data_IF_252898106234
#
_entry.id   IF_252898106234
#
_cell.length_a   1.000
_cell.length_b   1.000
_cell.length_c   1.000
_cell.angle_alpha   90.00
_cell.angle_beta   90.00
_cell.angle_gamma   90.00
#
_symmetry.space_group_name_H-M   'P 1'
#
loop_
_entity.id
_entity.type
_entity.pdbx_description
1 polymer ?
#
# COMPACT_ATOMS: atom_id res chain seq x y z
N UNK A 1 -13.91 23.67 14.04
CA UNK A 1 -12.90 22.84 14.22
C UNK A 1 -11.59 23.35 12.77
N UNK A 2 -10.51 23.22 13.35
CA UNK A 2 -9.37 23.54 12.35
C UNK A 2 -9.14 22.03 11.35
N UNK A 3 -8.67 22.73 9.65
CA UNK A 3 -8.68 21.78 8.87
C UNK A 3 -6.99 21.94 8.40
N UNK A 4 -6.43 20.85 7.85
CA UNK A 4 -4.82 20.91 7.60
C UNK A 4 -4.86 20.51 6.68
N UNK A 5 -4.60 21.02 4.95
CA UNK A 5 -4.35 20.49 3.86
C UNK A 5 -2.53 19.72 3.82
N UNK A 6 -2.00 18.39 3.80
CA UNK A 6 -1.17 17.98 3.48
C UNK A 6 -0.87 16.91 1.68
N UNK A 7 -0.17 17.88 0.99
CA UNK A 7 0.01 17.16 -0.51
C UNK A 7 0.83 15.91 -0.28
N UNK A 8 1.42 15.39 -1.43
CA UNK A 8 2.21 14.57 -1.95
C UNK A 8 3.54 14.69 -2.11
N UNK A 9 4.00 13.42 -2.62
CA UNK A 9 5.40 14.13 -3.11
C UNK A 9 5.17 14.82 -4.56
N UNK A 10 6.31 15.08 -4.87
CA UNK A 10 6.91 16.13 -6.46
C UNK A 10 5.82 17.33 -6.13
N UNK A 11 5.42 17.87 -4.86
CA UNK A 11 4.51 19.11 -4.92
C UNK A 11 5.60 20.29 -4.73
N UNK A 12 5.48 21.44 -5.47
CA UNK A 12 6.34 22.62 -5.09
C UNK A 12 5.71 24.28 -4.93
N UNK A 13 4.01 23.84 -5.09
CA UNK A 13 3.18 25.16 -4.91
C UNK A 13 2.08 24.23 -4.11
N UNK A 14 1.64 24.86 -3.20
CA UNK A 14 0.13 25.13 -2.90
C UNK A 14 -1.10 25.26 -3.61
N UNK A 15 -0.63 25.31 -4.73
CA UNK A 15 -1.80 25.29 -5.67
C UNK A 15 -2.49 23.77 -5.92
N UNK A 16 -1.24 23.23 -5.66
CA UNK A 16 -2.03 21.77 -5.75
C UNK A 16 -3.09 21.07 -5.41
N UNK A 17 -3.50 22.06 -4.13
CA UNK A 17 -5.00 21.80 -3.35
C UNK A 17 -6.40 22.23 -4.33
N UNK A 18 -6.23 22.75 -5.39
CA UNK A 18 -7.05 23.15 -6.21
C UNK A 18 -7.97 24.39 -5.89
N UNK A 19 -9.26 24.54 -5.39
CA UNK A 19 -9.87 25.33 -4.83
C UNK A 19 -10.42 24.98 -4.09
N UNK A 20 -10.36 23.60 -3.31
CA UNK A 20 -11.19 22.72 -2.69
C UNK A 20 -10.93 23.60 -0.93
N UNK A 21 -9.95 24.11 -0.78
CA UNK A 21 -9.61 24.92 0.63
C UNK A 21 -10.91 26.46 0.62
N UNK A 22 -11.10 27.15 -0.62
CA UNK A 22 -11.57 28.35 -0.74
C UNK A 22 -12.66 27.91 -0.91
N UNK A 23 -13.49 26.30 -1.15
CA UNK A 23 -14.48 25.45 -1.31
C UNK A 23 -15.08 25.44 0.03
N UNK A 24 -14.32 25.10 0.51
CA UNK A 24 -14.85 24.57 2.19
C UNK A 24 -14.85 25.09 2.80
N UNK A 25 -14.07 26.61 2.89
CA UNK A 25 -14.12 27.71 3.72
C UNK A 25 -15.57 28.31 3.44
N UNK A 26 -15.79 28.57 2.27
CA UNK A 26 -17.57 29.47 1.59
C UNK A 26 -18.70 28.15 1.95
N UNK A 27 -18.20 27.28 2.41
CA UNK A 27 -19.63 26.07 2.85
C UNK A 27 -19.53 26.27 4.50
N UNK A 28 -18.64 26.93 5.28
CA UNK A 28 -18.46 27.51 6.51
C UNK A 28 -19.55 28.58 6.08
N UNK A 29 -19.84 29.52 5.70
CA UNK A 29 -20.53 30.78 5.90
C UNK A 29 -21.94 30.63 5.83
N UNK A 30 -22.15 29.70 4.88
CA UNK A 30 -23.43 28.49 4.68
C UNK A 30 -24.22 27.95 5.66
N UNK A 31 -23.40 27.64 6.97
CA UNK A 31 -23.79 27.05 8.16
C UNK A 31 -23.76 25.65 7.75
N UNK A 32 -23.20 25.03 6.44
CA UNK A 32 -22.65 23.41 6.16
C UNK A 32 -21.86 22.89 6.82
N UNK A 33 -20.56 23.86 7.42
CA UNK A 33 -19.70 23.28 8.82
C UNK A 33 -19.43 24.32 9.69
N UNK A 34 -19.30 23.69 11.13
CA UNK A 34 -18.74 24.42 12.18
C UNK A 34 -17.33 24.32 11.91
N UNK A 35 -16.53 24.75 11.23
CA UNK A 35 -14.99 25.79 10.78
C UNK A 35 -15.36 26.88 10.67
N UNK A 36 -14.63 27.39 11.42
CA UNK A 36 -13.99 28.98 11.52
C UNK A 36 -13.32 29.80 10.58
N UNK A 37 -14.24 31.01 9.98
CA UNK A 37 -13.55 31.78 9.24
C UNK A 37 -11.72 31.91 9.42
N UNK A 38 -10.25 31.51 8.56
CA UNK A 38 -9.06 31.29 8.83
C UNK A 38 -9.04 30.09 9.69
N UNK A 39 -9.42 29.32 9.99
CA UNK A 39 -9.20 27.87 10.52
C UNK A 39 -9.05 26.90 9.39
N UNK A 40 -8.35 27.01 8.04
CA UNK A 40 -8.03 26.42 6.99
C UNK A 40 -6.63 27.17 6.54
N UNK A 41 -5.88 25.98 6.79
CA UNK A 41 -3.81 25.57 6.78
C UNK A 41 -3.69 24.88 5.63
N UNK A 42 -3.02 25.47 5.17
CA UNK A 42 -2.35 24.89 3.72
C UNK A 42 -1.55 24.50 3.83
N UNK A 43 -0.64 23.06 4.17
CA UNK A 43 0.67 22.55 4.86
C UNK A 43 1.60 22.60 3.53
N UNK A 44 2.63 22.57 3.85
CA UNK A 44 3.66 22.11 2.87
C UNK A 44 4.78 21.68 3.79
N UNK A 45 5.82 20.79 2.57
CA UNK A 45 6.89 20.25 3.19
C UNK A 45 7.73 19.53 2.00
N UNK A 46 9.04 19.82 1.67
CA UNK A 46 9.96 19.47 1.17
C UNK A 46 9.81 17.97 0.34
N UNK A 47 9.95 17.64 -0.83
CA UNK A 47 9.98 16.00 -0.87
C UNK A 47 11.12 15.86 -1.87
N UNK A 48 11.78 16.96 -3.03
CA UNK A 48 12.86 16.84 -3.65
C UNK A 48 14.03 17.18 -2.82
N UNK A 49 14.39 16.71 -1.70
CA UNK A 49 15.68 16.65 -1.36
C UNK A 49 16.45 15.35 -0.53
N UNK A 50 17.44 15.03 -0.79
CA UNK A 50 17.95 13.80 -1.04
C UNK A 50 18.30 12.88 0.45
N UNK A 51 18.07 14.75 1.15
CA UNK A 51 18.60 14.46 2.64
C UNK A 51 17.06 14.80 3.50
N UNK A 52 16.04 14.15 3.35
CA UNK A 52 14.93 14.27 3.56
C UNK A 52 14.03 12.90 3.76
N UNK A 53 13.81 12.78 4.89
CA UNK A 53 13.06 11.27 4.82
C UNK A 53 11.48 11.26 5.28
N UNK A 54 10.59 10.18 4.91
CA UNK A 54 9.66 10.57 5.28
C UNK A 54 8.85 10.82 6.80
N UNK A 55 10.27 10.06 7.64
CA UNK A 55 10.45 10.80 9.16
C UNK A 55 10.66 11.80 9.33
N UNK A 56 11.90 12.19 8.86
CA UNK A 56 11.80 14.10 9.10
C UNK A 56 10.95 14.82 8.42
N UNK A 57 9.89 14.30 7.56
CA UNK A 57 8.58 15.17 7.65
C UNK A 57 7.33 14.82 8.40
N UNK A 58 7.51 13.79 8.95
CA UNK A 58 6.42 13.58 10.03
C UNK A 58 7.19 14.60 10.98
N UNK A 59 8.18 14.22 11.12
CA UNK A 59 8.46 15.15 12.86
C UNK A 59 8.32 16.92 12.70
N UNK A 60 8.49 17.23 11.50
CA UNK A 60 8.55 18.70 10.70
C UNK A 60 7.18 18.96 11.21
N UNK A 61 6.39 17.74 10.75
CA UNK A 61 4.33 18.77 10.59
C UNK A 61 4.97 18.03 12.69
N UNK A 62 4.95 17.48 13.37
CA UNK A 62 4.57 17.88 14.26
C UNK A 62 5.12 19.43 15.50
N UNK A 63 5.96 19.50 14.29
CA UNK A 63 6.40 21.05 14.72
C UNK A 63 6.10 22.19 14.22
N UNK A 64 5.33 22.02 13.06
CA UNK A 64 4.44 22.87 12.49
C UNK A 64 3.43 22.99 13.40
N UNK A 65 2.61 21.74 13.52
CA UNK A 65 1.25 22.19 14.14
C UNK A 65 1.22 22.42 15.69
N UNK A 66 2.20 21.93 16.60
CA UNK A 66 2.49 23.04 17.55
C UNK A 66 2.69 24.39 17.63
N UNK A 67 3.75 24.77 16.90
CA UNK A 67 3.76 26.33 16.62
C UNK A 67 2.89 26.47 15.73
N UNK A 68 2.20 26.43 15.00
CA UNK A 68 0.79 27.20 14.27
C UNK A 68 -0.81 27.26 15.06
N UNK A 69 -0.78 26.10 16.04
CA UNK A 69 -1.80 25.74 16.70
C UNK A 69 -2.10 25.15 18.33
N UNK A 70 -0.71 26.15 18.95
CA UNK A 70 -0.19 25.62 20.03
C UNK A 70 -1.31 26.07 21.15
N UNK A 71 -2.20 27.16 20.74
CA UNK A 71 -3.40 27.72 22.02
C UNK A 71 -4.02 27.23 21.56
N UNK A 72 -5.10 26.95 20.74
CA UNK A 72 -6.23 25.64 20.19
C UNK A 72 -5.81 24.83 20.32
N UNK A 73 -4.76 23.68 20.48
CA UNK A 73 -4.69 22.68 21.14
C UNK A 73 -4.59 22.64 22.34
N UNK A 74 -4.49 23.44 23.26
CA UNK A 74 -4.30 23.81 24.78
C UNK A 74 -5.79 23.94 25.02
N UNK A 75 -6.24 24.58 24.39
CA UNK A 75 -8.03 24.74 24.79
C UNK A 75 -8.64 23.42 24.60
N UNK A 76 -7.97 22.40 23.45
CA UNK A 76 -8.67 21.14 23.66
C UNK A 76 -9.19 20.93 22.01
N UNK A 77 -8.75 22.28 21.84
CA UNK A 77 -9.58 22.11 19.82
C UNK A 77 -8.90 21.12 18.98
N UNK A 78 -9.77 19.83 18.56
CA UNK A 78 -9.38 18.79 17.51
C UNK A 78 -9.00 19.21 16.10
N UNK A 79 -8.10 18.80 15.25
CA UNK A 79 -7.96 19.02 14.06
C UNK A 79 -8.36 18.53 13.06
N UNK A 80 -8.56 18.48 11.83
CA UNK A 80 -8.72 17.11 10.62
C UNK A 80 -7.80 17.60 9.67
N UNK A 81 -6.89 16.44 9.05
CA UNK A 81 -6.08 16.63 8.23
C UNK A 81 -6.87 15.69 7.00
N UNK A 82 -6.77 16.52 5.61
CA UNK A 82 -6.64 16.38 4.56
C UNK A 82 -5.53 16.26 3.57
N UNK A 83 -5.36 14.86 3.13
CA UNK A 83 -4.44 14.73 2.70
C UNK A 83 -4.11 14.00 1.11
N UNK A 84 -3.45 14.14 0.62
CA UNK A 84 -3.01 13.80 -0.69
C UNK A 84 -1.95 12.68 -0.95
N UNK A 85 -2.33 11.68 -1.49
CA UNK A 85 -1.20 10.80 -2.21
C UNK A 85 0.05 10.54 -0.65
N UNK A 86 0.72 11.11 -0.85
CA UNK A 86 2.56 10.45 0.34
C UNK A 86 2.29 11.65 1.31
N UNK A 87 1.27 12.33 1.73
CA UNK A 87 0.87 12.99 2.74
C UNK A 87 -0.23 12.09 3.62
N UNK A 88 -0.63 11.26 3.35
CA UNK A 88 -1.43 10.44 4.00
C UNK A 88 -0.70 9.37 4.88
N UNK A 89 0.02 8.44 4.16
CA UNK A 89 1.41 8.10 5.35
C UNK A 89 2.47 8.95 6.12
N UNK A 90 2.59 10.59 5.53
CA UNK A 90 2.97 11.42 6.32
C UNK A 90 2.46 11.55 7.71
N UNK A 91 0.85 11.55 7.73
CA UNK A 91 -0.12 11.76 8.83
C UNK A 91 0.04 10.67 9.38
N UNK A 92 -0.27 9.48 9.29
CA UNK A 92 -0.12 8.09 9.98
C UNK A 92 1.23 8.25 10.05
N UNK A 93 2.18 8.22 9.89
CA UNK A 93 3.68 8.01 10.32
C UNK A 93 3.47 9.04 11.43
N UNK A 94 3.24 10.06 11.89
CA UNK A 94 3.22 11.26 12.67
C UNK A 94 2.37 10.17 13.68
N UNK A 95 1.20 9.99 13.81
CA UNK A 95 0.66 9.76 14.49
C UNK A 95 0.90 8.38 15.31
N UNK A 96 2.02 7.87 14.29
CA UNK A 96 2.81 6.62 15.10
C UNK A 96 3.77 7.10 15.84
N UNK A 97 4.81 7.55 15.89
CA UNK A 97 5.90 8.44 16.25
C UNK A 97 5.38 9.35 17.60
N UNK A 98 4.36 9.97 17.32
CA UNK A 98 3.76 10.64 18.67
C UNK A 98 2.70 9.96 19.41
N UNK A 99 1.72 9.29 19.34
CA UNK A 99 0.35 8.67 19.61
C UNK A 99 0.29 7.35 19.46
N UNK A 100 0.92 6.28 19.20
CA UNK A 100 0.89 5.09 18.66
C UNK A 100 0.10 4.44 20.23
N UNK A 101 0.72 4.82 21.40
CA UNK A 101 0.88 4.37 22.99
C UNK A 101 -0.46 5.00 23.80
N UNK A 102 -1.09 6.30 22.75
CA UNK A 102 -1.89 7.61 23.54
C UNK A 102 -2.73 7.81 22.11
N UNK A 103 -3.33 7.11 21.65
CA UNK A 103 -4.49 7.39 20.91
C UNK A 103 -5.63 8.35 21.30
N UNK A 104 -5.90 8.51 22.94
CA UNK A 104 -6.89 9.60 22.56
C UNK A 104 -6.14 11.30 23.42
N UNK A 105 -4.90 11.01 23.60
CA UNK A 105 -4.40 12.19 23.39
C UNK A 105 -3.75 13.01 21.98
N UNK A 106 -4.05 11.86 20.68
CA UNK A 106 -4.15 12.26 19.81
C UNK A 106 -4.88 13.56 19.27
N UNK A 107 -4.90 14.85 18.98
CA UNK A 107 -5.36 15.81 18.58
C UNK A 107 -6.07 15.87 17.09
N UNK A 108 -5.90 14.87 16.76
CA UNK A 108 -6.07 14.65 15.51
C UNK A 108 -7.73 14.19 15.84
N UNK A 109 -8.82 14.48 14.46
CA UNK A 109 -10.41 14.03 14.60
C UNK A 109 -10.52 13.16 13.35
N UNK A 110 -10.48 13.71 12.09
CA UNK A 110 -10.04 13.55 10.96
C UNK A 110 -9.10 12.86 10.30
N UNK A 111 -8.58 11.89 9.50
CA UNK A 111 -7.92 12.06 8.63
C UNK A 111 -8.74 11.69 7.15
N UNK A 112 -8.39 12.35 6.24
CA UNK A 112 -9.54 12.28 4.74
C UNK A 112 -7.95 12.22 4.43
N UNK A 113 -7.65 10.74 3.39
CA UNK A 113 -6.55 10.22 2.37
C UNK A 113 -7.29 10.79 1.48
N UNK A 114 -6.79 11.44 0.17
CA UNK A 114 -7.43 11.50 -1.13
C UNK A 114 -6.42 11.28 -1.75
N UNK A 115 -6.62 9.30 -2.64
CA UNK A 115 -5.43 8.82 -2.99
C UNK A 115 -3.98 8.27 -2.33
N UNK A 116 -4.23 7.70 -1.16
CA UNK A 116 -2.59 7.72 -0.73
C UNK A 116 -2.22 6.95 -0.96
N UNK A 117 -1.08 6.80 -0.96
CA UNK A 117 0.28 5.97 -1.40
C UNK A 117 0.60 5.02 0.38
N UNK A 118 -0.60 3.88 0.78
CA UNK A 118 -0.44 3.85 1.85
C UNK A 118 0.36 2.40 2.04
N UNK A 119 0.21 1.45 1.06
CA UNK A 119 0.93 0.66 0.69
C UNK A 119 2.24 0.97 0.27
N UNK A 120 2.63 2.00 -0.32
CA UNK A 120 3.03 2.67 -1.77
C UNK A 120 2.98 2.55 -2.99
N UNK A 121 3.94 2.45 -3.94
CA UNK A 121 3.35 2.62 -5.64
C UNK A 121 4.35 2.42 -6.52
N UNK A 122 3.57 1.63 -7.67
CA UNK A 122 4.34 0.87 -8.22
C UNK A 122 5.59 1.77 -9.05
N UNK A 123 5.02 3.39 -9.75
CA UNK A 123 5.57 4.21 -10.26
C UNK A 123 6.95 4.70 -9.30
N UNK A 124 7.12 4.32 -7.92
CA UNK A 124 8.23 4.68 -7.62
C UNK A 124 9.41 4.30 -8.13
N UNK A 125 9.44 3.31 -8.47
CA UNK A 125 10.55 2.89 -9.61
C UNK A 125 11.54 3.26 -10.26
N UNK A 126 10.01 3.72 -10.75
CA UNK A 126 10.30 4.79 -12.33
C UNK A 126 11.30 6.18 -11.33
N UNK A 127 11.03 7.09 -10.77
CA UNK A 127 11.64 7.54 -10.26
C UNK A 127 13.24 7.68 -10.02
N UNK A 128 13.22 6.07 -9.91
CA UNK A 128 14.72 5.41 -9.58
C UNK A 128 15.29 5.38 -11.20
N UNK A 129 14.70 5.00 -12.01
CA UNK A 129 15.15 4.68 -13.58
C UNK A 129 16.43 5.52 -13.64
N UNK A 130 17.03 4.75 -14.52
CA UNK A 130 18.48 5.23 -14.47
C UNK A 130 18.44 6.58 -15.28
N UNK A 131 17.23 6.72 -16.38
CA UNK A 131 17.31 7.65 -17.40
C UNK A 131 16.59 8.86 -16.39
N UNK A 132 15.35 8.73 -15.95
CA UNK A 132 15.41 9.91 -14.49
C UNK A 132 16.25 10.49 -14.18
N UNK A 133 17.53 9.96 -13.09
CA UNK A 133 18.08 10.32 -12.77
C UNK A 133 19.11 10.82 -13.28
N UNK A 134 19.74 10.45 -14.68
CA UNK A 134 20.48 11.07 -15.60
C UNK A 134 19.90 12.37 -15.60
N UNK A 135 18.68 12.92 -16.07
CA UNK A 135 18.06 14.22 -16.33
C UNK A 135 17.83 14.75 -15.01
N UNK A 136 18.03 14.43 -13.82
CA UNK A 136 17.78 15.14 -12.58
C UNK A 136 19.39 15.19 -12.55
N UNK A 137 20.07 14.35 -12.71
CA UNK A 137 21.45 15.01 -12.20
C UNK A 137 22.21 15.98 -13.21
N UNK A 138 21.67 16.05 -14.72
CA UNK A 138 22.08 16.70 -15.37
C UNK A 138 21.22 18.37 -15.11
N UNK A 139 20.23 18.64 -14.30
CA UNK A 139 19.30 19.28 -13.71
C UNK A 139 20.18 20.08 -12.74
N UNK A 140 20.98 18.98 -11.70
CA UNK A 140 21.16 19.91 -10.58
C UNK A 140 19.72 19.35 -9.39
N UNK A 141 18.79 18.85 -10.04
CA UNK A 141 17.78 18.56 -8.94
C UNK A 141 17.83 17.10 -8.83
N UNK A 142 17.75 17.48 -7.27
CA UNK A 142 17.59 16.12 -6.01
C UNK A 142 15.94 15.81 -5.68
N UNK A 143 15.63 13.98 -6.25
CA UNK A 143 14.76 13.40 -6.87
C UNK A 143 13.98 13.29 -5.35
N UNK A 144 14.69 13.22 -3.86
CA UNK A 144 13.98 13.72 -2.98
C UNK A 144 14.04 11.50 -2.96
N UNK A 145 14.88 11.22 -3.34
CA UNK A 145 15.09 9.62 -3.28
C UNK A 145 14.71 8.91 -1.91
N UNK A 146 15.39 9.54 -0.66
CA UNK A 146 14.69 8.38 0.37
C UNK A 146 13.15 8.36 0.98
N UNK A 147 12.24 9.60 0.24
CA UNK A 147 11.20 9.48 0.04
C UNK A 147 10.58 8.69 -1.22
N UNK A 148 10.95 8.82 -2.02
CA UNK A 148 10.32 7.98 -2.81
C UNK A 148 10.99 6.24 -2.50
N UNK A 149 11.85 5.50 -1.74
CA UNK A 149 12.72 4.62 -1.13
C UNK A 149 11.25 4.07 -0.06
N UNK A 150 10.83 4.94 0.76
CA UNK A 150 9.92 4.74 0.96
C UNK A 150 8.39 4.45 0.43
N UNK A 151 8.32 5.25 -0.79
CA UNK A 151 7.07 5.36 -1.26
C UNK A 151 7.02 3.44 -2.22
N UNK A 152 7.96 3.32 -2.57
CA UNK A 152 8.74 1.94 -3.26
C UNK A 152 7.64 0.56 -2.27
N UNK A 153 6.88 -0.42 -3.77
CA UNK A 153 6.08 -0.96 -2.76
C UNK A 153 6.85 -2.12 -2.15
N UNK A 154 6.62 -2.59 -1.07
CA UNK A 154 7.18 -3.83 -0.26
C UNK A 154 8.26 -3.11 0.66
N UNK A 155 8.61 -1.56 0.86
CA UNK A 155 9.68 -0.98 1.15
C UNK A 155 9.26 -1.34 3.04
N UNK A 156 10.60 -1.55 3.68
CA UNK A 156 10.24 -1.84 4.70
C UNK A 156 9.52 -0.78 6.18
N UNK A 157 10.29 0.32 5.67
CA UNK A 157 8.93 2.17 6.53
C UNK A 157 8.15 1.88 6.05
N UNK A 158 7.38 1.13 5.13
CA UNK A 158 5.82 1.19 4.57
C UNK A 158 5.28 -0.04 5.54
N UNK A 159 5.86 -1.20 5.21
CA UNK A 159 5.97 -2.27 6.05
C UNK A 159 5.26 -2.10 7.23
N UNK A 160 6.49 -1.46 7.86
CA UNK A 160 6.56 -1.29 9.79
C UNK A 160 5.64 -0.20 9.83
N UNK A 161 4.73 0.65 9.57
CA UNK A 161 4.11 1.72 9.40
C UNK A 161 2.36 0.84 9.73
N UNK A 162 2.39 -0.29 8.46
CA UNK A 162 1.37 -0.76 7.99
C UNK A 162 0.91 -2.22 9.52
N UNK A 163 2.12 -2.19 9.65
CA UNK A 163 2.21 -3.70 10.76
C UNK A 163 1.55 -2.64 11.99
N UNK A 164 1.62 -1.79 12.40
CA UNK A 164 1.95 -1.04 13.99
C UNK A 164 0.41 -0.72 13.46
N UNK A 165 0.17 -0.25 12.06
CA UNK A 165 -1.50 0.38 12.11
C UNK A 165 -2.64 -0.47 11.95
N UNK A 166 -2.13 -2.06 12.29
CA UNK A 166 -3.39 -3.09 12.13
C UNK A 166 -4.07 -3.09 14.03
N UNK A 167 -3.28 -2.65 14.72
CA UNK A 167 -3.80 -2.28 15.89
C UNK A 167 -4.64 -1.51 16.38
N UNK A 168 -4.95 -0.07 15.34
CA UNK A 168 -5.68 0.84 16.03
C UNK A 168 -6.69 1.02 15.71
N UNK A 169 -7.52 1.61 17.02
CA UNK A 169 -8.78 1.62 16.99
C UNK A 169 -9.24 3.34 17.09
N UNK A 170 -9.02 3.98 16.15
CA UNK A 170 -9.03 5.52 15.25
C UNK A 170 -10.86 6.01 16.17
N UNK A 171 -11.48 4.95 15.82
CA UNK A 171 -13.00 5.61 16.13
C UNK A 171 -13.27 4.85 17.39
N UNK A 172 -12.63 4.31 18.25
CA UNK A 172 -12.63 4.61 19.91
C UNK A 172 -12.41 5.79 20.54
N UNK A 173 -11.62 6.31 20.27
CA UNK A 173 -11.00 8.18 20.52
C UNK A 173 -11.25 9.07 19.75
N UNK A 174 -12.18 8.80 19.09
CA UNK A 174 -13.18 10.04 18.15
C UNK A 174 -12.28 10.22 16.83
N UNK A 175 -11.39 9.55 16.47
CA UNK A 175 -10.27 9.90 15.30
C UNK A 175 -11.41 8.98 14.15
N UNK A 176 -11.87 9.57 12.77
CA UNK A 176 -12.32 9.40 11.94
C UNK A 176 -11.20 9.05 10.88
N UNK A 177 -10.96 8.04 10.39
CA UNK A 177 -10.27 7.68 9.20
C UNK A 177 -10.87 7.68 7.97
N UNK A 178 -10.66 8.03 6.85
CA UNK A 178 -11.05 7.85 5.83
C UNK A 178 -10.39 7.78 4.29
N UNK A 179 -10.29 6.38 3.61
CA UNK A 179 -9.50 6.26 2.23
C UNK A 179 -10.52 6.94 0.92
N UNK A 180 -10.21 8.14 0.09
CA UNK A 180 -11.27 8.22 -0.69
C UNK A 180 -9.95 8.30 -1.99
N UNK A 181 -10.16 7.35 -3.09
CA UNK A 181 -9.52 7.21 -4.14
C UNK A 181 -10.20 7.53 -5.61
N UNK A 182 -9.52 7.58 -6.87
CA UNK A 182 -9.59 7.23 -8.29
C UNK A 182 -9.56 5.80 -8.47
N UNK A 183 -10.56 5.27 -9.84
CA UNK A 183 -9.42 4.14 -10.39
C UNK A 183 -9.71 4.56 -12.11
N UNK A 184 -9.90 6.23 -12.32
CA UNK A 184 -10.06 6.95 -13.50
C UNK A 184 -8.34 6.90 -14.28
N UNK A 185 -8.17 6.84 -15.54
CA UNK A 185 -7.05 6.76 -15.48
C UNK A 185 -6.99 8.48 -16.86
N UNK A 186 -6.13 9.58 -16.36
CA UNK A 186 -5.78 10.35 -17.37
C UNK A 186 -5.23 10.03 -18.62
N UNK A 187 -5.64 9.26 -19.60
CA UNK A 187 -4.77 9.14 -20.46
C UNK A 187 -4.35 10.43 -21.07
N UNK A 188 -4.50 11.55 -21.49
CA UNK A 188 -3.86 12.16 -21.80
C UNK A 188 -2.87 12.90 -21.53
N UNK A 189 -2.33 12.67 -20.11
CA UNK A 189 -0.97 12.76 -19.38
C UNK A 189 0.17 12.01 -18.87
N UNK A 190 -0.69 10.40 -19.53
CA UNK A 190 0.14 9.53 -19.39
C UNK A 190 0.87 8.48 -20.54
N UNK A 191 -0.50 8.90 -21.47
CA UNK A 191 0.14 7.99 -22.72
C UNK A 191 1.42 8.34 -23.27
N UNK A 192 2.19 9.86 -22.89
CA UNK A 192 3.50 9.68 -23.51
C UNK A 192 4.52 9.63 -22.72
N UNK A 193 4.53 8.95 -21.55
CA UNK A 193 5.66 8.64 -20.75
C UNK A 193 5.88 7.43 -19.70
N UNK A 194 5.13 6.62 -19.93
CA UNK A 194 5.22 4.82 -19.71
C UNK A 194 4.27 3.91 -19.72
N UNK A 195 5.04 2.66 -19.85
CA UNK A 195 3.69 1.75 -19.78
C UNK A 195 3.45 1.30 -18.43
N UNK A 196 3.82 1.54 -17.03
CA UNK A 196 3.74 2.10 -15.78
C UNK A 196 2.38 2.75 -15.97
N UNK A 197 2.37 3.96 -16.15
CA UNK A 197 1.23 4.94 -15.74
C UNK A 197 0.26 4.16 -16.75
N UNK A 198 -1.01 4.00 -16.39
CA UNK A 198 -2.64 3.53 -16.81
C UNK A 198 -2.57 2.34 -16.56
N UNK A 199 -2.10 1.58 -15.49
CA UNK A 199 -2.64 0.05 -14.97
C UNK A 199 -3.85 0.45 -14.45
N UNK A 200 -4.70 -1.00 -14.86
CA UNK A 200 -6.46 -1.01 -14.97
C UNK A 200 -6.49 -1.29 -12.89
N UNK A 201 -7.13 -0.67 -12.44
CA UNK A 201 -7.41 -0.90 -11.01
C UNK A 201 -6.16 0.21 -10.50
N UNK A 202 -6.18 1.63 -10.65
CA UNK A 202 -5.39 2.55 -10.42
C UNK A 202 -5.81 3.74 -10.91
N UNK A 203 -5.66 4.73 -9.70
CA UNK A 203 -5.69 5.99 -10.42
C UNK A 203 -5.38 7.00 -11.55
N UNK A 204 -4.26 5.77 -12.25
CA UNK A 204 -2.97 6.24 -12.80
C UNK A 204 -1.59 6.08 -11.91
N UNK A 205 -1.64 5.97 -11.00
CA UNK A 205 -0.41 6.37 -10.02
C UNK A 205 -0.37 5.38 -8.86
N UNK A 206 -1.10 5.55 -8.11
CA UNK A 206 -1.50 4.60 -7.02
C UNK A 206 -2.92 3.11 -7.51
N UNK A 207 -2.25 2.51 -7.02
CA UNK A 207 -3.55 1.07 -7.12
C UNK A 207 -4.64 1.04 -5.80
N UNK A 208 -5.61 1.04 -6.72
CA UNK A 208 -6.86 1.11 -5.12
C UNK A 208 -6.41 -0.11 -4.13
N UNK A 209 -5.68 -1.36 -4.45
CA UNK A 209 -5.26 -2.00 -3.08
C UNK A 209 -4.53 -1.29 -2.75
N UNK A 210 -3.57 -0.71 -2.95
CA UNK A 210 -2.53 -0.04 -2.59
C UNK A 210 -2.75 1.12 -1.72
N UNK A 211 -4.24 2.03 -2.10
CA UNK A 211 -4.44 2.99 -1.05
C UNK A 211 -5.30 2.73 -0.23
N UNK A 212 -5.84 1.59 -0.12
CA UNK A 212 -6.95 1.25 0.64
C UNK A 212 -6.09 0.19 2.21
N UNK A 213 -7.00 0.72 3.31
CA UNK A 213 -6.60 0.56 4.54
C UNK A 213 -7.14 -0.43 5.18
N UNK A 214 -8.19 -1.31 4.48
CA UNK A 214 -8.79 -2.72 4.56
C UNK A 214 -7.60 -3.33 4.42
N UNK A 215 -6.74 -4.21 5.12
CA UNK A 215 -5.88 -5.11 4.86
C UNK A 215 -5.74 -6.43 6.11
N UNK A 216 -4.61 -7.32 5.51
CA UNK A 216 -4.40 -8.41 6.59
C UNK A 216 -2.70 -8.76 6.72
N UNK A 217 -2.73 -9.02 7.73
CA UNK A 217 -1.44 -8.94 7.82
C UNK A 217 -1.50 -10.89 8.02
N UNK A 218 -0.30 -12.01 7.05
CA UNK A 218 -0.56 -13.38 7.89
C UNK A 218 1.32 -13.32 7.83
N UNK A 219 1.34 -14.01 8.58
CA UNK A 219 2.49 -14.53 9.07
C UNK A 219 3.15 -16.01 9.20
N UNK A 220 3.49 -16.70 8.33
CA UNK A 220 3.89 -18.06 8.19
C UNK A 220 5.40 -18.50 8.25
N UNK A 221 5.34 -19.69 9.22
CA UNK A 221 6.50 -20.42 9.04
C UNK A 221 6.81 -21.84 8.87
N UNK A 222 8.03 -22.40 8.36
CA UNK A 222 8.02 -23.36 7.66
C UNK A 222 8.81 -24.56 8.39
N UNK A 223 8.10 -25.31 8.93
CA UNK A 223 8.24 -26.28 10.06
C UNK A 223 8.30 -27.66 8.93
N UNK A 224 8.78 -28.96 10.11
CA UNK A 224 9.19 -30.09 9.88
C UNK A 224 10.40 -30.51 8.76
N UNK A 225 10.23 -31.84 8.82
CA UNK A 225 11.82 -32.21 8.00
C UNK A 225 11.27 -32.37 6.58
N UNK A 226 10.38 -32.29 5.76
CA UNK A 226 9.90 -32.55 4.45
C UNK A 226 10.24 -30.40 3.73
N UNK A 227 9.87 -29.60 4.66
CA UNK A 227 9.62 -28.66 4.04
C UNK A 227 8.59 -28.31 3.37
N UNK A 228 7.66 -28.90 3.38
CA UNK A 228 6.24 -28.79 2.82
C UNK A 228 4.95 -27.77 3.89
N UNK A 229 5.59 -28.25 5.09
CA UNK A 229 4.46 -27.84 5.94
C UNK A 229 4.78 -25.70 6.35
N UNK A 230 3.97 -25.12 5.97
CA UNK A 230 3.49 -24.21 6.80
C UNK A 230 2.59 -23.92 8.03
N UNK A 231 2.75 -23.36 9.21
CA UNK A 231 2.11 -22.92 10.09
C UNK A 231 1.61 -21.54 10.47
N UNK A 232 0.83 -21.11 10.17
CA UNK A 232 0.37 -19.89 10.57
C UNK A 232 0.53 -19.34 11.81
N UNK A 233 1.85 -18.82 12.07
CA UNK A 233 1.86 -17.91 13.35
C UNK A 233 1.33 -16.99 13.57
N UNK A 234 0.71 -16.26 13.06
CA UNK A 234 0.07 -14.53 12.95
C UNK A 234 -1.04 -14.68 12.39
N UNK A 235 -2.20 -14.08 12.76
CA UNK A 235 -3.16 -13.71 11.32
C UNK A 235 -4.37 -12.35 11.94
N UNK A 236 -3.77 -11.60 11.38
CA UNK A 236 -3.93 -10.18 11.95
C UNK A 236 -5.12 -9.22 10.52
N UNK A 237 -6.05 -8.81 10.60
CA UNK A 237 -6.83 -7.72 9.64
C UNK A 237 -7.31 -6.51 10.82
N UNK A 238 -7.02 -5.76 9.63
CA UNK A 238 -7.18 -3.80 10.22
C UNK A 238 -8.47 -3.91 10.93
N UNK A 239 -8.84 -3.12 11.68
CA UNK A 239 -9.85 -2.27 11.80
C UNK A 239 -10.87 -1.95 10.86
N UNK A 240 -12.00 -2.12 10.41
CA UNK A 240 -12.95 -1.45 8.97
C UNK A 240 -12.51 -0.47 8.98
N UNK A 241 -11.94 0.29 7.94
CA UNK A 241 -12.09 1.81 7.34
C UNK A 241 -12.73 2.00 6.44
N UNK A 242 -13.37 3.28 6.36
CA UNK A 242 -14.22 4.06 5.35
C UNK A 242 -13.27 4.05 4.21
N UNK A 243 -13.81 3.47 3.29
CA UNK A 243 -13.04 3.72 1.50
C UNK A 243 -13.98 3.95 0.63
N UNK A 244 -13.68 4.82 -0.43
CA UNK A 244 -14.89 4.76 -1.19
C UNK A 244 -13.87 5.31 -2.52
N UNK A 245 -14.16 4.41 -3.60
CA UNK A 245 -13.97 4.69 -5.33
C UNK A 245 -14.46 5.76 -5.38
N UNK A 246 -14.10 7.12 -6.07
CA UNK A 246 -14.64 8.07 -6.68
C UNK A 246 -15.02 8.57 -7.82
N UNK A 247 -16.10 8.49 -8.48
CA UNK A 247 -16.40 8.56 -9.87
C UNK A 247 -15.37 9.71 -10.68
N UNK A 248 -14.76 9.44 -11.78
CA UNK A 248 -14.16 10.35 -12.65
C UNK A 248 -13.00 11.12 -12.17
N UNK A 249 -12.24 10.34 -11.12
CA UNK A 249 -11.13 10.96 -10.55
C UNK A 249 -9.36 10.29 -10.98
N UNK A 250 -9.04 10.69 -11.23
CA UNK A 250 -7.16 10.40 -11.61
C UNK A 250 -6.54 11.00 -9.94
N UNK A 251 -4.78 10.43 -10.51
CA UNK A 251 -4.54 10.57 -9.33
C UNK A 251 -4.00 12.68 -9.02
N UNK A 252 -4.35 12.86 -10.17
CA UNK A 252 -3.46 13.72 -10.55
C UNK A 252 -3.77 14.98 -11.55
N UNK A 253 -3.72 16.23 -12.13
CA UNK A 253 -4.19 16.60 -13.20
C UNK A 253 -5.91 17.73 -12.82
N UNK A 254 -5.38 18.96 -13.89
CA UNK A 254 -6.74 19.64 -13.63
C UNK A 254 -7.87 19.85 -13.55
N UNK A 255 -8.36 18.82 -14.75
CA UNK A 255 -9.16 17.89 -15.57
C UNK A 255 -10.19 17.07 -14.26
N UNK A 256 -9.07 16.22 -14.02
CA UNK A 256 -9.77 14.69 -13.04
C UNK A 256 -9.04 14.19 -12.25
N UNK A 257 -8.00 15.24 -11.69
CA UNK A 257 -7.37 15.01 -10.46
C UNK A 257 -8.13 15.05 -9.11
N UNK A 258 -8.16 14.03 -8.33
CA UNK A 258 -8.51 14.20 -7.47
C UNK A 258 -8.69 15.41 -6.44
N UNK A 259 -8.59 16.30 -6.34
CA UNK A 259 -7.99 17.46 -5.88
C UNK A 259 -7.66 18.42 -6.64
N UNK A 260 -6.71 18.78 -7.54
CA UNK A 260 -6.26 19.63 -8.44
C UNK A 260 -7.81 20.21 -9.35
N UNK A 261 -8.33 19.21 -9.99
CA UNK A 261 -10.02 19.28 -10.52
C UNK A 261 -11.08 19.96 -10.02
N UNK A 262 -10.63 20.28 -8.69
CA UNK A 262 -12.01 21.10 -7.93
C UNK A 262 -11.63 22.56 -8.25
N UNK A 263 -12.82 23.20 -8.63
CA UNK A 263 -12.87 24.64 -8.98
C UNK A 263 -14.02 25.06 -7.90
N UNK A 264 -14.19 26.45 -7.70
CA UNK A 264 -15.44 26.92 -7.26
C UNK A 264 -16.73 26.56 -8.26
N UNK A 265 -16.51 26.33 -9.25
CA UNK A 265 -17.92 26.69 -10.32
C UNK A 265 -18.65 24.68 -10.30
N UNK A 266 -17.27 23.76 -9.85
CA UNK A 266 -17.75 22.44 -9.97
C UNK A 266 -18.04 21.97 -8.65
N UNK A 267 -17.51 22.66 -7.64
CA UNK A 267 -17.32 21.68 -6.52
C UNK A 267 -18.50 21.56 -5.86
N UNK A 268 -19.25 22.08 -5.49
CA UNK A 268 -20.89 21.47 -5.57
C UNK A 268 -21.06 19.97 -5.68
N UNK A 269 -20.96 19.84 -7.13
CA UNK A 269 -21.26 18.78 -7.61
C UNK A 269 -19.90 17.57 -7.93
N UNK A 270 -18.85 18.20 -7.73
CA UNK A 270 -17.17 17.40 -7.50
C UNK A 270 -17.33 16.49 -7.08
N UNK A 271 -17.15 14.86 -7.15
CA UNK A 271 -17.12 14.02 -5.95
C UNK A 271 -16.05 13.77 -5.14
N UNK A 272 -14.85 14.65 -4.88
CA UNK A 272 -14.17 15.07 -3.82
C UNK A 272 -14.44 15.83 -2.79
N UNK A 273 -15.19 16.76 -3.41
CA UNK A 273 -15.64 18.04 -2.68
C UNK A 273 -17.03 17.76 -1.89
N UNK A 274 -17.63 16.65 -2.59
CA UNK A 274 -18.78 16.37 -1.98
C UNK A 274 -18.64 15.21 -0.42
N UNK A 275 -17.99 14.39 -0.91
CA UNK A 275 -17.28 13.36 -0.21
C UNK A 275 -16.41 13.69 1.02
N UNK A 276 -15.40 14.53 0.67
CA UNK A 276 -14.93 15.49 1.85
C UNK A 276 -15.68 16.23 2.86
N UNK A 277 -16.52 16.97 2.66
CA UNK A 277 -17.39 17.71 3.08
C UNK A 277 -18.39 16.88 3.93
N UNK A 278 -19.01 15.68 3.53
CA UNK A 278 -19.34 14.44 4.77
C UNK A 278 -18.87 13.69 5.20
N UNK A 279 -17.13 13.35 4.92
CA UNK A 279 -16.77 13.07 6.00
C UNK A 279 -16.24 14.38 7.44
N UNK A 280 -15.97 15.43 7.06
CA UNK A 280 -15.85 16.27 8.22
C UNK A 280 -17.43 16.86 8.79
N UNK A 281 -18.04 15.71 8.55
CA UNK A 281 -19.72 16.15 9.04
C UNK A 281 -19.62 15.21 10.15
N UNK A 282 -19.02 13.86 9.85
CA UNK A 282 -18.75 12.76 10.92
C UNK A 282 -18.88 13.63 12.01
N UNK A 283 -19.53 13.31 13.48
CA UNK A 283 -18.87 13.13 14.67
C UNK A 283 -19.51 12.16 15.85
N UNK A 284 -19.63 11.15 15.34
CA UNK A 284 -19.99 9.50 15.98
C UNK A 284 -19.61 8.53 15.42
N UNK A 285 -19.59 7.58 15.76
CA UNK A 285 -19.29 6.33 15.61
C UNK A 285 -20.68 5.72 14.64
N UNK A 286 -21.59 5.81 14.84
CA UNK A 286 -22.86 5.58 13.91
C UNK A 286 -22.71 6.56 12.65
N UNK A 287 -22.25 7.29 12.64
CA UNK A 287 -22.58 8.67 11.53
C UNK A 287 -20.94 8.27 10.17
N UNK A 288 -20.29 7.50 11.21
CA UNK A 288 -19.34 6.71 10.71
C UNK A 288 -19.29 5.82 10.03
N UNK A 289 -20.21 4.80 10.65
CA UNK A 289 -20.57 3.61 10.30
C UNK A 289 -21.70 3.58 9.19
N UNK A 290 -22.51 4.22 8.84
CA UNK A 290 -23.32 5.26 7.98
C UNK A 290 -22.83 5.93 6.76
N UNK A 291 -21.51 6.72 6.85
CA UNK A 291 -20.70 6.88 5.59
C UNK A 291 -19.91 5.75 5.22
N UNK A 292 -19.50 5.18 6.25
CA UNK A 292 -18.49 3.68 5.55
C UNK A 292 -19.54 2.81 4.19
N UNK A 293 -20.73 2.50 4.76
CA UNK A 293 -21.47 1.91 3.98
C UNK A 293 -21.93 2.76 2.87
N UNK A 294 -21.74 3.98 3.08
CA UNK A 294 -22.12 5.15 2.23
C UNK A 294 -21.49 4.63 1.01
N UNK A 295 -20.01 5.00 1.01
CA UNK A 295 -18.63 5.16 0.45
C UNK A 295 -18.24 3.42 -0.31
N UNK A 296 -19.11 2.24 0.68
CA UNK A 296 -19.17 1.32 -0.10
C UNK A 296 -20.01 0.75 -1.13
N UNK A 297 -21.25 1.75 -1.34
CA UNK A 297 -22.45 1.36 -2.20
C UNK A 297 -21.87 2.33 -3.32
N UNK A 298 -21.03 3.66 -3.36
CA UNK A 298 -20.54 4.47 -3.99
C UNK A 298 -19.14 3.65 -4.94
N UNK A 299 -18.31 2.87 -3.96
CA UNK A 299 -17.38 1.92 -4.97
C UNK A 299 -18.08 1.28 -5.73
N UNK A 300 -18.98 0.24 -5.56
CA UNK A 300 -19.61 -0.49 -6.12
C UNK A 300 -20.18 -0.19 -7.67
N UNK A 301 -21.40 1.42 -7.39
CA UNK A 301 -21.73 1.94 -8.01
C UNK A 301 -20.71 2.35 -9.28
N UNK A 302 -19.72 3.32 -8.44
CA UNK A 302 -18.46 2.92 -9.46
C UNK A 302 -17.90 2.36 -10.42
N UNK A 303 -17.09 1.54 -10.09
CA UNK A 303 -16.46 0.33 -10.52
C UNK A 303 -17.55 -0.08 -11.69
N UNK A 304 -18.96 -0.42 -11.39
CA UNK A 304 -19.43 -0.96 -12.62
C UNK A 304 -19.79 -0.01 -13.89
N UNK A 305 -20.13 1.24 -13.48
CA UNK A 305 -20.09 2.23 -14.54
C UNK A 305 -18.68 2.80 -14.75
N UNK A 306 -17.11 2.48 -14.42
CA UNK A 306 -16.34 2.79 -15.00
C UNK A 306 -15.95 1.62 -15.73
N UNK A 307 -16.39 0.22 -15.49
CA UNK A 307 -15.65 -1.35 -15.89
C UNK A 307 -15.19 -1.50 -17.63
N UNK A 308 -15.57 -0.08 -18.34
CA UNK A 308 -15.50 -0.14 -19.31
C UNK A 308 -15.07 0.99 -20.42
N UNK A 309 -14.33 1.53 -20.48
CA UNK A 309 -13.67 2.67 -21.22
C UNK A 309 -13.61 2.59 -22.49
N UNK A 310 -14.25 3.08 -23.23
CA UNK A 310 -14.31 3.31 -24.75
C UNK A 310 -13.79 4.67 -25.14
N UNK A 311 -12.14 4.45 -25.92
CA UNK A 311 -11.24 5.50 -26.43
C UNK A 311 -11.70 5.09 -27.80
N UNK A 312 -11.90 6.28 -28.27
CA UNK A 312 -11.53 6.89 -29.92
C UNK A 312 -10.32 6.87 -30.02
N UNK A 313 -9.29 5.97 -30.72
CA UNK A 313 -7.87 6.60 -31.49
C UNK A 313 -8.18 7.36 -33.33
N UNK A 314 -7.35 7.82 -33.61
CA UNK A 314 -7.61 8.04 -34.89
C UNK A 314 -7.83 6.88 -36.41
N UNK A 315 -7.79 5.72 -35.78
CA UNK A 315 -8.07 4.64 -36.52
C UNK A 315 -8.29 3.39 -36.34
N UNK A 316 -8.89 3.38 -34.83
CA UNK A 316 -9.97 2.73 -34.43
C UNK A 316 -10.67 2.89 -32.62
N UNK A 317 -11.98 2.23 -32.27
CA UNK A 317 -12.26 1.86 -31.07
C UNK A 317 -11.34 1.31 -30.21
N UNK A 318 -10.50 1.60 -28.95
CA UNK A 318 -9.87 0.44 -28.07
C UNK A 318 -10.72 0.44 -26.75
N UNK A 319 -11.33 -0.67 -26.74
CA UNK A 319 -11.81 -1.04 -25.39
C UNK A 319 -10.70 -0.90 -24.07
N UNK A 320 -11.11 -0.38 -23.01
CA UNK A 320 -10.28 -0.67 -21.79
C UNK A 320 -11.21 -1.41 -20.73
N UNK A 321 -10.84 -2.72 -20.44
CA UNK A 321 -11.43 -3.38 -19.30
C UNK A 321 -10.68 -3.36 -17.81
N UNK A 322 -11.78 -2.55 -16.37
CA UNK A 322 -11.74 -2.17 -15.63
C UNK A 322 -11.93 -3.02 -14.55
N UNK A 323 -11.17 -4.36 -14.09
CA UNK A 323 -11.82 -5.43 -12.71
C UNK A 323 -11.18 -4.85 -11.69
N UNK A 324 -12.04 -5.32 -10.74
CA UNK A 324 -11.46 -5.80 -9.39
C UNK A 324 -10.11 -6.35 -9.37
N UNK A 325 -9.33 -5.84 -8.54
CA UNK A 325 -7.56 -6.48 -8.11
C UNK A 325 -7.22 -6.66 -6.64
N UNK A 326 -6.31 -7.12 -6.32
CA UNK A 326 -5.75 -7.24 -5.01
C UNK A 326 -4.35 -7.32 -5.21
N UNK A 327 -3.72 -7.12 -3.94
CA UNK A 327 -2.64 -6.75 -3.92
C UNK A 327 -1.65 -7.79 -2.91
N UNK A 328 -0.70 -8.55 -3.35
CA UNK A 328 0.20 -9.35 -1.93
C UNK A 328 1.36 -8.69 -1.98
N UNK A 329 1.50 -8.60 -0.65
CA UNK A 329 2.94 -7.97 -0.43
C UNK A 329 3.89 -9.14 0.65
N UNK A 330 4.73 -9.74 -0.44
CA UNK A 330 5.43 -11.11 0.44
C UNK A 330 6.71 -10.20 1.37
N UNK A 331 7.22 -11.06 2.26
CA UNK A 331 8.41 -10.73 3.06
C UNK A 331 8.88 -11.76 3.17
N UNK A 332 10.34 -12.16 2.78
CA UNK A 332 10.68 -13.87 2.79
C UNK A 332 11.99 -13.50 3.65
N UNK A 333 11.94 -14.26 4.69
CA UNK A 333 12.96 -14.72 6.00
C UNK A 333 13.46 -15.51 6.43
N UNK A 334 14.60 -15.78 6.67
CA UNK A 334 15.09 -17.14 7.25
C UNK A 334 14.52 -17.03 8.74
N UNK A 335 15.00 -18.70 8.90
CA UNK A 335 14.66 -18.81 10.80
C UNK A 335 15.40 -18.00 11.59
N UNK A 336 16.52 -16.68 11.40
CA UNK A 336 17.27 -15.92 11.89
C UNK A 336 16.64 -14.76 11.94
N UNK A 337 15.71 -14.01 11.00
CA UNK A 337 15.30 -12.64 10.52
C UNK A 337 16.28 -12.18 9.47
N UNK A 338 16.91 -13.01 9.11
CA UNK A 338 17.93 -12.68 7.95
C UNK A 338 17.07 -12.87 6.31
N UNK A 339 16.68 -10.98 5.24
CA UNK A 339 15.92 -11.17 4.45
C UNK A 339 16.65 -12.36 3.38
N UNK A 340 15.41 -12.79 2.58
CA UNK A 340 15.86 -13.61 1.37
C UNK A 340 15.98 -12.89 0.48
N UNK A 341 17.42 -12.94 -0.02
CA UNK A 341 18.20 -12.25 -1.15
C UNK A 341 18.27 -13.34 -2.36
N UNK A 342 17.85 -14.17 -2.43
CA UNK A 342 17.55 -15.02 -3.57
C UNK A 342 16.79 -16.03 -3.69
N UNK A 343 15.67 -16.19 -4.33
CA UNK A 343 14.58 -17.04 -4.39
C UNK A 343 13.74 -16.66 -5.89
N UNK A 344 13.42 -17.90 -5.71
CA UNK A 344 11.84 -17.96 -7.07
C UNK A 344 10.50 -17.98 -6.00
N UNK A 345 9.28 -17.19 -6.36
CA UNK A 345 8.27 -17.18 -5.93
C UNK A 345 7.45 -17.36 -7.05
N UNK A 346 6.51 -18.91 -7.01
CA UNK A 346 5.41 -19.08 -8.07
C UNK A 346 3.92 -19.06 -7.57
N UNK A 347 3.03 -18.50 -7.92
CA UNK A 347 1.74 -18.85 -7.94
C UNK A 347 1.03 -20.15 -8.96
N UNK A 348 0.42 -21.25 -7.86
CA UNK A 348 -0.14 -21.89 -8.72
C UNK A 348 -1.28 -22.57 -8.64
N UNK A 349 -2.01 -23.41 -9.27
CA UNK A 349 -3.40 -23.56 -9.71
C UNK A 349 -3.82 -24.77 -9.50
N UNK A 350 -5.16 -25.06 -9.88
CA UNK A 350 -5.79 -26.37 -10.25
C UNK A 350 -5.49 -27.77 -9.66
N UNK A 351 -5.84 -28.57 -10.43
CA UNK A 351 -5.80 -30.12 -9.71
C UNK A 351 -4.26 -30.24 -9.20
N UNK A 352 -3.52 -29.73 -9.77
CA UNK A 352 -2.05 -30.55 -9.84
C UNK A 352 -1.31 -29.08 -9.12
N UNK A 353 -1.51 -28.21 -8.90
CA UNK A 353 -1.00 -26.59 -8.61
C UNK A 353 0.01 -26.33 -8.99
N UNK A 354 -0.81 -26.37 -10.63
CA UNK A 354 0.39 -26.16 -11.77
C UNK A 354 0.58 -24.53 -11.65
N UNK A 355 1.69 -24.03 -12.70
CA UNK A 355 2.25 -22.67 -12.50
C UNK A 355 1.38 -22.21 -14.25
N UNK A 356 1.62 -22.79 -14.73
CA UNK A 356 0.76 -23.13 -15.99
C UNK A 356 -0.79 -23.36 -16.39
N UNK A 357 -1.36 -23.28 -14.90
CA UNK A 357 -3.12 -23.74 -14.63
C UNK A 357 -3.74 -22.11 -14.48
N UNK A 358 -2.42 -21.30 -14.32
CA UNK A 358 -3.19 -20.16 -13.62
C UNK A 358 -3.83 -19.36 -14.92
N UNK A 359 -5.56 -18.57 -14.59
CA UNK A 359 -5.86 -17.94 -15.88
C UNK A 359 -5.24 -17.27 -16.31
N UNK A 360 -5.12 -16.90 -17.94
CA UNK A 360 -4.83 -15.73 -18.28
C UNK A 360 -5.47 -14.22 -17.81
N UNK A 361 -4.65 -13.83 -17.87
CA UNK A 361 -5.05 -12.33 -16.92
C UNK A 361 -5.12 -12.14 -15.65
N UNK A 362 -4.83 -13.57 -14.93
CA UNK A 362 -5.26 -13.18 -13.61
C UNK A 362 -4.02 -13.00 -13.11
N UNK A 363 -2.73 -12.94 -13.63
CA UNK A 363 -1.22 -12.40 -12.68
C UNK A 363 -1.12 -10.92 -13.43
N UNK A 364 -1.02 -10.44 -13.42
CA UNK A 364 -1.31 -8.78 -13.75
C UNK A 364 0.17 -8.42 -13.70
N UNK A 365 1.07 -8.06 -12.39
CA UNK A 365 2.05 -7.08 -12.56
C UNK A 365 2.86 -7.73 -10.97
N UNK A 366 4.50 -7.87 -11.41
CA UNK A 366 5.09 -8.77 -10.54
C UNK A 366 6.42 -7.50 -10.20
N UNK A 367 6.47 -6.72 -9.05
CA UNK A 367 8.20 -6.06 -8.59
C UNK A 367 8.16 -6.36 -7.12
N UNK A 368 9.88 -6.79 -7.78
CA UNK A 368 10.31 -6.81 -6.55
C UNK A 368 11.11 -5.65 -5.61
N UNK A 369 11.04 -4.93 -4.67
CA UNK A 369 11.97 -4.30 -4.39
C UNK A 369 13.49 -4.16 -4.18
N UNK A 370 13.72 -2.95 -4.55
CA UNK A 370 14.89 -2.35 -5.17
C UNK A 370 16.36 -2.81 -3.61
N UNK A 371 15.45 -1.98 -2.79
CA UNK A 371 16.43 -2.00 -1.56
C UNK A 371 16.19 -3.04 -0.59
N UNK A 372 14.99 -3.70 -0.06
CA UNK A 372 14.82 -4.85 0.41
C UNK A 372 13.97 -6.16 -0.99
N UNK A 373 15.52 -7.05 -1.08
CA UNK A 373 15.18 -7.97 -2.60
C UNK A 373 14.39 -9.06 -1.95
N UNK A 374 14.41 -9.51 -0.33
CA UNK A 374 12.79 -10.20 0.29
C UNK A 374 12.07 -9.87 0.43
N UNK A 375 11.45 -8.32 -0.68
CA UNK A 375 10.50 -8.13 -0.84
C UNK A 375 9.44 -8.26 -1.85
N UNK A 376 8.59 -8.71 -2.50
CA UNK A 376 7.80 -8.71 -3.27
C UNK A 376 6.83 -8.63 -4.07
N UNK A 377 6.12 -7.98 -4.37
CA UNK A 377 4.37 -8.09 -4.51
C UNK A 377 4.19 -8.24 -5.81
N UNK A 378 2.76 -9.11 -5.99
CA UNK A 378 1.95 -9.45 -6.78
C UNK A 378 0.82 -8.67 -7.18
N UNK A 379 1.00 -8.00 -8.28
CA UNK A 379 -0.61 -7.82 -7.97
C UNK A 379 -2.00 -8.45 -9.00
N UNK A 380 -3.10 -8.72 -8.51
CA UNK A 380 -3.69 -10.35 -9.37
C UNK A 380 -4.99 -9.23 -9.25
N UNK A 381 -5.69 -10.10 -10.63
CA UNK A 381 -6.71 -9.85 -11.03
C UNK A 381 -7.67 -10.26 -10.23
N UNK A 382 -8.69 -9.68 -9.27
CA UNK A 382 -9.62 -10.69 -8.34
C UNK A 382 -10.77 -10.78 -9.47
N UNK A 383 -11.36 -10.62 -10.02
CA UNK A 383 -12.22 -11.18 -10.78
C UNK A 383 -12.07 -12.15 -11.57
N UNK A 384 -11.31 -11.93 -12.17
CA UNK A 384 -10.69 -13.28 -13.21
C UNK A 384 -10.40 -14.48 -12.08
N UNK A 385 -9.68 -14.28 -10.71
CA UNK A 385 -9.47 -15.14 -10.02
C UNK A 385 -10.80 -16.17 -9.36
N UNK A 386 -11.77 -15.11 -9.23
CA UNK A 386 -13.17 -15.40 -8.89
C UNK A 386 -14.38 -16.46 -10.01
N UNK A 387 -14.16 -16.38 -11.11
CA UNK A 387 -14.59 -16.47 -12.45
C UNK A 387 -13.72 -17.55 -12.68
N UNK A 388 -12.14 -17.49 -12.93
CA UNK A 388 -11.37 -18.84 -13.37
C UNK A 388 -11.15 -20.20 -12.67
N UNK A 389 -10.23 -19.52 -11.21
CA UNK A 389 -9.87 -20.19 -10.02
C UNK A 389 -11.17 -21.53 -9.79
N UNK A 390 -12.53 -20.22 -9.34
CA UNK A 390 -13.46 -20.76 -8.77
C UNK A 390 -14.74 -21.98 -9.70
N UNK A 391 -13.64 -22.55 -10.59
CA UNK A 391 -14.49 -23.41 -10.99
C UNK A 391 -14.37 -25.18 -11.08
N UNK A 392 -15.40 -25.86 -11.56
CA UNK A 392 -15.34 -27.47 -10.83
C UNK A 392 -14.43 -27.41 -11.38
N UNK A 393 -13.59 -27.44 -12.68
CA UNK A 393 -12.18 -27.78 -13.32
C UNK A 393 -11.33 -27.63 -12.59
N UNK A 394 -11.27 -26.50 -12.01
CA UNK A 394 -9.94 -25.68 -11.45
C UNK A 394 -9.81 -26.52 -9.79
N UNK A 395 -10.87 -26.79 -9.38
CA UNK A 395 -11.67 -27.02 -8.16
C UNK A 395 -10.93 -26.48 -6.91
N UNK A 396 -11.15 -25.17 -7.09
CA UNK A 396 -10.75 -23.95 -6.92
C UNK A 396 -9.33 -24.14 -5.67
N UNK A 397 -8.84 -24.91 -6.25
CA UNK A 397 -6.91 -25.15 -5.69
C UNK A 397 -6.29 -24.37 -6.19
N UNK A 398 -5.44 -23.22 -5.36
CA UNK A 398 -4.58 -22.22 -5.37
C UNK A 398 -3.55 -22.04 -4.65
N UNK A 399 -2.19 -22.01 -4.91
CA UNK A 399 -1.36 -22.23 -4.17
C UNK A 399 -0.04 -21.47 -4.74
N UNK A 400 1.50 -21.48 -4.04
CA UNK A 400 2.29 -21.04 -4.24
C UNK A 400 3.53 -21.71 -3.84
N UNK A 401 4.54 -21.93 -4.46
CA UNK A 401 5.95 -22.52 -4.51
C UNK A 401 6.94 -21.18 -4.52
N UNK A 402 8.06 -21.62 -3.84
CA UNK A 402 9.66 -21.03 -3.16
C UNK A 402 10.18 -21.54 -3.40
N UNK A 403 11.20 -21.36 -4.40
CA UNK A 403 12.23 -22.17 -4.18
C UNK A 403 13.79 -20.94 -3.85
N UNK A 404 14.16 -21.23 -2.39
CA UNK A 404 15.25 -20.17 -2.04
C UNK A 404 16.66 -20.91 -2.28
N UNK A 405 17.78 -19.95 -2.48
CA UNK A 405 19.41 -20.99 -2.60
C UNK A 405 19.53 -19.98 -1.40
N UNK A 406 20.74 -20.75 -1.26
CA UNK A 406 21.57 -22.22 -1.61
C UNK A 406 20.15 -23.23 -1.32
N UNK A 407 20.05 -24.33 -2.25
CA UNK A 407 19.22 -25.30 -2.64
C UNK A 407 19.89 -26.63 -2.11
N UNK A 408 18.93 -27.59 -1.24
CA UNK A 408 19.34 -28.91 -1.02
C UNK A 408 20.18 -29.63 -2.10
N UNK A 409 21.15 -30.07 -1.77
CA UNK A 409 21.87 -31.06 -2.52
C UNK A 409 23.04 -31.43 -1.81
N UNK A 410 23.73 -32.96 -2.35
CA UNK A 410 24.28 -33.63 -1.48
C UNK A 410 25.61 -33.22 -1.11
N UNK A 411 26.20 -32.02 -1.89
CA UNK A 411 27.29 -31.70 -0.98
C UNK A 411 26.87 -29.87 -0.68
N UNK A 412 25.42 -29.93 0.01
CA UNK A 412 25.10 -28.66 0.82
C UNK A 412 25.11 -28.87 1.95
N UNK A 413 25.94 -27.61 2.38
CA UNK A 413 26.12 -27.95 4.05
C UNK A 413 25.32 -26.83 4.95
N UNK A 414 24.90 -25.89 3.81
CA UNK A 414 23.80 -24.73 4.68
C UNK A 414 22.81 -24.58 3.45
N UNK A 415 21.86 -24.99 3.54
CA UNK A 415 20.37 -24.52 2.42
C UNK A 415 18.82 -24.39 2.60
N UNK A 416 18.06 -24.11 1.96
CA UNK A 416 16.69 -24.00 1.99
C UNK A 416 16.22 -25.01 1.13
N UNK A 417 14.84 -25.45 1.79
CA UNK A 417 14.14 -26.75 1.19
C UNK A 417 13.15 -26.04 0.01
N UNK A 418 12.55 -27.13 -1.14
CA UNK A 418 11.37 -26.11 -1.63
C UNK A 418 10.37 -26.06 -0.68
N UNK A 419 9.66 -25.17 -0.85
CA UNK A 419 8.10 -25.23 0.07
C UNK A 419 7.02 -25.02 -0.95
N UNK A 420 6.11 -25.92 -0.82
CA UNK A 420 5.29 -25.68 -1.92
C UNK A 420 3.98 -26.29 -0.91
N UNK A 421 3.05 -24.85 -1.41
CA UNK A 421 2.02 -24.63 -0.44
C UNK A 421 0.51 -24.68 -1.51
N UNK A 422 -0.08 -25.84 -0.51
CA UNK A 422 -1.62 -25.85 -1.30
C UNK A 422 -2.61 -25.48 -0.74
N UNK A 423 -3.26 -24.87 -1.12
CA UNK A 423 -4.87 -24.41 -0.40
C UNK A 423 -5.93 -24.37 -1.19
N UNK A 424 -7.33 -24.44 -0.72
CA UNK A 424 -8.26 -24.24 -1.30
C UNK A 424 -8.46 -22.41 -1.41
N UNK A 425 -9.82 -22.09 -2.42
CA UNK A 425 -9.92 -20.66 -2.83
C UNK A 425 -10.60 -19.70 -1.66
N UNK A 426 -11.69 -21.31 -0.96
CA UNK A 426 -12.40 -20.98 0.36
C UNK A 426 -11.46 -20.35 1.33
N UNK A 427 -10.36 -20.74 1.53
CA UNK A 427 -9.30 -20.28 2.36
C UNK A 427 -8.39 -19.02 2.37
N UNK A 428 -8.09 -18.79 0.38
CA UNK A 428 -7.52 -17.87 0.22
C UNK A 428 -8.99 -16.69 0.25
N UNK A 429 -10.17 -16.54 -0.02
CA UNK A 429 -10.70 -15.51 0.08
C UNK A 429 -11.17 -15.19 1.39
N UNK A 430 -10.76 -16.12 2.25
CA UNK A 430 -10.68 -15.30 4.15
C UNK A 430 -9.41 -14.18 4.17
N UNK A 431 -8.51 -13.83 2.98
CA UNK A 431 -6.97 -13.70 3.05
C UNK A 431 -6.82 -12.64 2.25
N UNK A 432 -7.38 -12.76 0.96
CA UNK A 432 -7.51 -11.94 -0.26
C UNK A 432 -8.94 -11.13 -0.69
N UNK A 433 -9.31 -9.82 -0.64
CA UNK A 433 -10.12 -9.23 -0.92
C UNK A 433 -9.88 -8.25 -2.01
N UNK A 434 -11.37 -8.19 -2.74
CA UNK A 434 -11.15 -6.77 -4.00
C UNK A 434 -10.61 -6.02 -3.70
N UNK A 435 -9.46 -4.81 -4.31
CA UNK A 435 -9.35 -3.94 -4.02
C UNK A 435 -8.57 -3.53 -2.52
N UNK A 436 -8.27 -4.72 -1.95
CA UNK A 436 -7.27 -5.16 -0.56
C UNK A 436 -6.17 -5.36 -1.07
N UNK A 437 -4.86 -4.86 -0.22
CA UNK A 437 -3.88 -5.53 0.23
C UNK A 437 -3.94 -6.75 1.65
N UNK A 438 -2.83 -7.60 1.08
CA UNK A 438 -2.33 -8.69 2.02
C UNK A 438 -1.02 -8.74 2.39
N UNK A 439 -0.45 -8.45 3.38
CA UNK A 439 0.88 -8.76 3.70
C UNK A 439 1.13 -10.08 4.09
N UNK A 440 1.96 -10.63 3.29
CA UNK A 440 2.41 -12.31 4.31
C UNK A 440 3.88 -12.12 4.43
N UNK A 441 4.25 -12.67 5.87
CA UNK A 441 5.41 -12.56 6.23
C UNK A 441 5.64 -14.50 5.92
N UNK A 442 6.97 -14.58 5.08
CA UNK A 442 7.24 -16.49 5.40
C UNK A 442 8.29 -16.48 5.74
N UNK A 443 8.28 -17.42 6.80
CA UNK A 443 9.89 -17.61 7.70
C UNK A 443 10.30 -18.78 6.87
N UNK A 444 11.71 -19.39 6.37
CA UNK A 444 11.77 -20.36 5.90
C UNK A 444 12.95 -20.81 6.66
N UNK A 445 13.02 -21.88 6.99
CA UNK A 445 14.28 -22.85 7.78
C UNK A 445 15.14 -22.91 7.18
N UNK A 446 16.41 -22.15 7.72
CA UNK A 446 17.92 -22.35 6.88
C UNK A 446 18.12 -23.61 7.62
N UNK A 447 18.72 -24.82 6.70
CA UNK A 447 19.07 -25.91 7.37
C UNK A 447 20.87 -25.86 7.25
N UNK A 448 21.24 -26.09 8.61
CA UNK A 448 22.80 -26.16 8.17
C UNK A 448 23.35 -27.38 8.81
N UNK A 449 24.18 -28.06 8.05
CA UNK A 449 25.01 -29.59 8.53
C UNK A 449 25.32 -29.70 9.79
N UNK A 450 25.54 -30.11 10.92
CA UNK A 450 26.37 -30.32 11.88
C UNK A 450 28.44 -30.44 11.78
N UNK A 451 28.44 -30.76 10.32
CA UNK A 451 29.78 -30.93 9.48
C UNK A 451 30.48 -29.35 9.29
N UNK A 452 29.56 -28.39 9.12
CA UNK A 452 29.83 -27.17 9.13
C UNK A 452 30.82 -26.75 10.52
N UNK A 453 30.22 -27.08 11.73
CA UNK A 453 31.78 -26.62 12.58
C UNK A 453 31.44 -27.90 13.24
N UNK A 454 32.78 -28.35 13.58
CA UNK A 454 33.04 -29.66 15.23
C UNK A 454 34.28 -29.81 15.67
N UNK A 455 34.28 -29.87 17.34
CA UNK A 455 35.06 -29.75 17.69
C UNK A 455 35.67 -31.17 18.10
N UNK A 456 36.76 -31.55 17.93
CA UNK A 456 37.42 -33.04 18.30
C UNK A 456 38.36 -32.67 19.22
N UNK A 457 38.50 -33.97 20.32
CA UNK A 457 39.40 -33.86 21.23
C UNK A 457 40.37 -34.88 20.62
N UNK A 458 40.62 -35.40 19.07
CA UNK A 458 41.65 -35.80 18.64
C UNK A 458 42.74 -35.27 17.94
N UNK A 459 44.01 -35.02 18.84
CA UNK A 459 45.27 -33.75 18.86
C UNK A 459 45.94 -34.61 17.28
N UNK A 460 45.38 -35.57 15.87
CA UNK A 460 45.99 -35.74 15.26
C UNK A 460 44.82 -34.91 13.95
N UNK A 461 45.95 -34.07 13.07
CA UNK A 461 45.09 -33.00 12.65
C UNK A 461 45.05 -33.67 11.52
N UNK A 462 43.57 -33.75 10.90
CA UNK A 462 43.15 -34.23 10.05
C UNK A 462 42.60 -33.59 8.98
N UNK A 463 42.65 -33.73 7.34
CA UNK A 463 42.03 -32.65 6.26
C UNK A 463 40.41 -32.50 6.60
N UNK A 464 39.94 -31.15 6.63
CA UNK A 464 38.37 -30.86 6.53
C UNK A 464 37.44 -31.39 5.72
N UNK A 465 36.78 -32.30 5.80
CA UNK A 465 35.53 -32.61 4.73
C UNK A 465 34.43 -32.05 4.57
N UNK A 466 34.51 -31.16 3.27
CA UNK A 466 32.93 -30.86 3.03
C UNK A 466 32.03 -31.37 2.90
N UNK A 467 31.73 -32.90 3.11
CA UNK A 467 30.77 -33.88 2.88
C UNK A 467 29.78 -33.50 4.22
N UNK A 468 28.21 -33.54 3.93
CA UNK A 468 27.20 -33.36 4.73
C UNK A 468 27.24 -34.76 5.61
N UNK A 469 26.62 -35.02 6.62
CA UNK A 469 26.90 -35.82 7.94
C UNK A 469 25.18 -36.11 7.65
N UNK A 470 24.44 -35.36 7.41
CA UNK A 470 22.32 -35.89 7.26
C UNK A 470 22.03 -35.37 9.19
N UNK A 471 23.13 -34.99 9.52
CA UNK A 471 22.56 -34.68 10.93
C UNK A 471 22.39 -32.90 10.68
N UNK A 472 21.37 -32.26 11.61
CA UNK A 472 21.28 -30.65 11.34
C UNK A 472 21.33 -29.95 12.63
N UNK A 473 21.74 -28.74 12.84
CA UNK A 473 21.62 -27.91 13.67
C UNK A 473 20.16 -27.78 14.35
N UNK A 474 19.84 -27.23 15.33
CA UNK A 474 18.83 -26.61 16.13
C UNK A 474 18.66 -24.99 15.55
#
# INVERSE_FOLDING_TARGET
MIVIFVHGWSVTHTNTYGELPQWLESQCREGALAIQVGNIYLGRYISFNDTVTLDDIARAFEHAVREEMADKLRQGERFACITHSTGGPVVRLWMDLYYKNNLAACPLSHLIMLAPANHGSALAQLGKSRLARIKCFFEGIEPGQPVLDWLELGSERSWQLNESWLHYDCTAHGIYCFVLTGQTIDRQLYDALNSYTGEAGSDGVVRVAAANMNYSLLQLHQEGNNGENLVVTQMTRSRPMAMGILPGCAHSGKKRGIIRSVTMANAATHPTAVWVLRCLKVKTRDGYTALANALTRLTEETQRNEQIEQVRTLLHKREYVTNRYSMILFKLIDDRGNPLDDYDLYLTAGPQYSEGALPKGFFVDRQRNLRNPGKLTYFLNYDIMETGINTPKMQGNLGFRIRAYPEASDRALAYYRLLDFHSSLADINKILHPNETVMVEIKLQRRVDSSVSRISNNLIPAKISAKPTGHHVK
#
